data_IF_395866336079
#
_entry.id   IF_395866336079
#
_cell.length_a   1.000
_cell.length_b   1.000
_cell.length_c   1.000
_cell.angle_alpha   90.00
_cell.angle_beta   90.00
_cell.angle_gamma   90.00
#
_symmetry.space_group_name_H-M   'P 1'
#
loop_
_entity.id
_entity.type
_entity.pdbx_description
1 polymer ?
#
# COMPACT_ATOMS: atom_id res chain seq x y z
N UNK A 1 53.07 21.45 -38.37
CA UNK A 1 51.93 21.09 -38.56
C UNK A 1 51.37 20.65 -36.88
N UNK A 2 50.24 22.10 -36.57
CA UNK A 2 50.21 21.55 -34.84
C UNK A 2 49.12 20.28 -34.60
N UNK A 3 49.62 19.52 -34.20
CA UNK A 3 48.58 18.23 -33.41
C UNK A 3 47.99 19.05 -31.92
N UNK A 4 46.68 19.41 -32.43
CA UNK A 4 45.82 19.73 -31.08
C UNK A 4 45.33 18.42 -30.42
N UNK A 5 45.83 17.93 -29.05
CA UNK A 5 45.32 17.17 -28.07
C UNK A 5 43.86 17.21 -27.81
N UNK A 6 42.60 16.54 -27.97
CA UNK A 6 41.46 16.63 -27.85
C UNK A 6 41.14 15.81 -26.32
N UNK A 7 41.32 16.17 -25.16
CA UNK A 7 41.19 15.75 -23.92
C UNK A 7 39.77 15.56 -23.78
N UNK A 8 39.53 14.85 -24.29
CA UNK A 8 37.77 13.91 -23.98
C UNK A 8 37.56 13.89 -22.19
N UNK A 9 36.86 15.01 -21.21
CA UNK A 9 36.61 14.89 -20.15
C UNK A 9 35.25 14.01 -20.08
N UNK A 10 35.48 13.15 -19.88
CA UNK A 10 33.97 11.74 -19.67
C UNK A 10 33.92 12.51 -18.60
N UNK A 11 32.73 13.31 -18.32
CA UNK A 11 31.14 13.12 -17.37
C UNK A 11 30.64 12.37 -16.97
N UNK A 12 31.26 11.44 -15.58
CA UNK A 12 30.57 10.63 -15.10
C UNK A 12 29.47 11.43 -14.49
N UNK A 13 28.51 11.14 -15.01
CA UNK A 13 27.08 11.54 -14.65
C UNK A 13 26.92 10.39 -13.09
N UNK A 14 27.54 10.52 -11.87
CA UNK A 14 26.46 9.88 -10.79
C UNK A 14 24.83 10.60 -10.70
N UNK A 15 24.27 9.68 -11.42
CA UNK A 15 23.19 9.55 -11.22
C UNK A 15 22.85 8.68 -9.84
N UNK A 16 23.23 9.18 -8.81
CA UNK A 16 22.78 8.30 -7.66
C UNK A 16 21.44 7.38 -7.87
N UNK A 17 21.33 6.04 -7.78
CA UNK A 17 20.25 5.07 -8.32
C UNK A 17 20.18 5.39 -7.26
N UNK A 18 19.09 5.52 -6.30
CA UNK A 18 18.19 5.48 -5.43
C UNK A 18 17.29 4.40 -6.15
N UNK A 19 18.19 3.00 -5.33
CA UNK A 19 17.30 1.94 -6.25
C UNK A 19 15.73 1.93 -5.14
N UNK A 20 14.43 2.63 -6.62
CA UNK A 20 13.13 2.42 -5.86
C UNK A 20 12.93 0.95 -5.56
N UNK A 21 12.59 0.29 -4.53
CA UNK A 21 12.36 -1.24 -4.61
C UNK A 21 11.16 -1.80 -5.23
N UNK A 22 11.27 -2.39 -6.40
CA UNK A 22 10.13 -2.80 -7.61
C UNK A 22 9.23 -3.51 -7.25
N UNK A 23 9.62 -3.99 -6.08
CA UNK A 23 8.44 -4.73 -5.17
C UNK A 23 7.24 -3.88 -4.37
N UNK A 24 7.56 -3.03 -4.26
CA UNK A 24 7.01 -1.68 -3.11
C UNK A 24 5.62 -1.17 -4.15
N UNK A 25 4.21 -0.73 -3.65
CA UNK A 25 3.47 -0.67 -4.26
C UNK A 25 3.75 1.18 -4.43
N UNK A 26 3.45 1.08 -5.83
CA UNK A 26 3.31 2.29 -6.81
C UNK A 26 2.71 3.21 -6.32
N UNK A 27 3.39 4.84 -6.20
CA UNK A 27 2.22 6.01 -6.08
C UNK A 27 0.77 5.70 -6.51
N UNK A 28 0.72 5.57 -7.49
CA UNK A 28 -0.63 5.01 -8.77
C UNK A 28 -1.55 4.01 -7.89
N UNK A 29 -1.00 3.29 -7.66
CA UNK A 29 -1.95 2.00 -6.99
C UNK A 29 -2.34 2.66 -5.58
N UNK A 30 -1.44 3.43 -4.69
CA UNK A 30 -1.75 3.22 -3.13
C UNK A 30 -2.80 4.98 -3.41
N UNK A 31 -2.92 5.51 -4.43
CA UNK A 31 -3.61 6.59 -4.77
C UNK A 31 -5.33 6.25 -5.14
N UNK A 32 -5.26 5.29 -5.70
CA UNK A 32 -6.61 4.49 -6.01
C UNK A 32 -6.77 3.86 -5.19
N UNK A 33 -5.92 3.08 -3.92
CA UNK A 33 -6.54 2.56 -2.55
C UNK A 33 -7.11 3.64 -1.64
N UNK A 34 -6.40 4.69 -2.18
CA UNK A 34 -7.49 5.97 -0.91
C UNK A 34 -8.16 6.78 -1.34
N UNK A 35 -8.36 6.55 -2.88
CA UNK A 35 -9.65 7.04 -3.25
C UNK A 35 -10.95 6.19 -3.30
N UNK A 36 -10.57 4.93 -3.52
CA UNK A 36 -11.60 4.14 -3.25
C UNK A 36 -11.81 4.20 -1.34
N UNK A 37 -11.18 4.31 -1.00
CA UNK A 37 -11.68 4.97 0.95
C UNK A 37 -12.10 6.51 0.66
N UNK A 38 -11.83 6.98 0.01
CA UNK A 38 -12.60 8.25 -0.13
C UNK A 38 -14.05 7.95 -0.97
N UNK A 39 -13.82 7.64 -1.71
CA UNK A 39 -15.32 7.41 -1.92
C UNK A 39 -16.82 7.08 -1.50
N UNK A 40 -16.36 5.97 -0.15
CA UNK A 40 -16.83 5.08 1.01
C UNK A 40 -16.70 5.93 1.81
N UNK A 41 -16.19 6.82 2.10
CA UNK A 41 -16.28 7.90 3.30
C UNK A 41 -17.94 8.59 3.43
N UNK A 42 -18.48 8.28 4.99
CA UNK A 42 -19.39 8.75 4.90
C UNK A 42 -19.93 10.05 4.78
N UNK A 43 -20.73 11.04 3.86
CA UNK A 43 -20.92 12.14 3.42
C UNK A 43 -21.29 12.76 4.87
N UNK A 44 -20.96 13.99 4.98
CA UNK A 44 -21.23 15.02 6.29
C UNK A 44 -21.01 14.34 7.72
N UNK A 45 -19.97 13.09 7.54
CA UNK A 45 -19.35 12.27 8.85
C UNK A 45 -18.70 13.65 9.73
N UNK A 46 -17.95 14.38 9.01
CA UNK A 46 -16.56 15.41 9.73
C UNK A 46 -15.44 14.17 9.63
N UNK A 47 -15.45 13.03 8.61
CA UNK A 47 -14.49 12.22 8.53
C UNK A 47 -13.56 12.02 7.04
N UNK A 48 -11.99 11.61 7.21
CA UNK A 48 -11.62 11.55 5.97
C UNK A 48 -10.83 10.54 6.02
N UNK A 49 -10.62 9.57 4.74
CA UNK A 49 -9.73 8.68 4.46
C UNK A 49 -8.49 8.91 5.00
N UNK A 50 -7.71 7.69 5.68
CA UNK A 50 -6.26 8.32 5.42
C UNK A 50 -5.74 6.48 5.06
N UNK A 51 -4.74 6.78 4.57
CA UNK A 51 -4.10 5.59 4.02
C UNK A 51 -2.38 5.31 4.53
N UNK A 52 -1.50 4.89 4.73
CA UNK A 52 -0.51 4.45 4.85
C UNK A 52 -0.20 2.82 4.18
N UNK A 53 1.19 2.84 3.48
CA UNK A 53 2.01 1.62 3.26
C UNK A 53 3.64 1.72 3.99
N UNK A 54 3.46 0.15 4.42
CA UNK A 54 4.94 -0.11 5.38
C UNK A 54 5.58 -1.63 4.44
N UNK A 55 6.44 -1.99 4.73
CA UNK A 55 6.83 -3.01 4.55
C UNK A 55 7.14 -3.66 5.96
N UNK A 56 6.94 -4.83 6.06
CA UNK A 56 6.98 -5.39 7.41
C UNK A 56 7.14 -6.94 7.32
N UNK A 57 8.75 -7.89 7.82
CA UNK A 57 9.11 -8.27 6.98
C UNK A 57 9.76 -8.35 5.61
N UNK A 58 9.18 -9.24 4.88
CA UNK A 58 9.90 -8.85 3.23
C UNK A 58 8.29 -8.84 2.69
N UNK A 59 7.23 -8.25 2.85
CA UNK A 59 6.19 -8.39 2.30
C UNK A 59 5.64 -6.42 2.64
N UNK A 60 5.02 -6.15 1.28
CA UNK A 60 4.51 -4.65 1.86
C UNK A 60 3.14 -4.78 1.70
N UNK A 61 2.54 -3.77 3.05
CA UNK A 61 1.44 -3.67 3.31
C UNK A 61 0.70 -2.17 3.25
N UNK A 62 -0.66 -2.29 3.28
CA UNK A 62 -1.30 -1.05 3.51
C UNK A 62 -2.48 -0.83 4.59
N UNK A 63 -2.30 0.18 5.04
CA UNK A 63 -3.32 0.77 6.33
C UNK A 63 -4.29 1.54 5.67
N UNK A 64 -5.48 1.37 6.51
CA UNK A 64 -6.38 2.20 5.92
C UNK A 64 -7.40 2.66 7.18
N UNK A 65 -7.65 3.58 7.34
CA UNK A 65 -8.91 4.19 8.26
C UNK A 65 -9.64 5.77 8.08
N UNK A 66 -10.50 5.39 8.83
CA UNK A 66 -11.56 6.99 8.76
C UNK A 66 -11.02 7.34 9.76
N UNK A 67 -10.52 9.25 10.21
CA UNK A 67 -10.06 9.96 11.18
C UNK A 67 -10.73 11.37 11.20
N UNK A 68 -11.68 11.96 12.10
CA UNK A 68 -12.01 12.95 12.31
C UNK A 68 -11.47 13.32 14.01
N UNK A 69 -12.01 14.40 14.05
CA UNK A 69 -11.63 15.37 15.87
C UNK A 69 -12.05 14.13 16.71
N UNK A 70 -10.96 13.76 17.41
CA UNK A 70 -10.89 12.88 18.49
C UNK A 70 -11.58 11.18 18.09
N UNK A 71 -11.70 11.06 16.96
CA UNK A 71 -11.89 9.73 16.45
C UNK A 71 -11.31 9.64 15.35
N UNK A 72 -10.87 7.91 15.38
CA UNK A 72 -10.73 7.30 14.25
C UNK A 72 -10.89 6.26 14.33
N UNK A 73 -11.22 4.85 13.34
CA UNK A 73 -11.70 3.59 12.82
C UNK A 73 -10.69 2.89 13.27
N UNK A 74 -11.12 1.57 13.48
CA UNK A 74 -10.62 0.44 13.31
C UNK A 74 -8.89 0.12 12.01
N UNK A 75 -8.09 -0.03 12.04
CA UNK A 75 -7.54 -0.13 10.22
C UNK A 75 -7.84 -1.63 9.92
N UNK A 76 -8.09 -1.31 8.41
CA UNK A 76 -8.58 -1.67 7.34
C UNK A 76 -6.93 -2.44 7.22
N UNK A 77 -6.22 -3.78 7.47
CA UNK A 77 -5.09 -4.13 6.48
C UNK A 77 -5.01 -4.65 5.55
N UNK A 78 -4.47 -4.33 4.38
CA UNK A 78 -4.17 -5.61 2.95
C UNK A 78 -2.73 -5.32 2.70
N UNK A 79 -2.89 -6.34 2.67
CA UNK A 79 -1.14 -7.00 1.83
C UNK A 79 -1.22 -6.73 0.38
N UNK A 80 0.01 -6.10 -0.13
CA UNK A 80 -0.12 -5.80 -1.31
C UNK A 80 0.67 -6.79 -2.02
N UNK A 81 0.29 -7.50 -3.06
CA UNK A 81 0.98 -8.34 -3.76
C UNK A 81 0.22 -8.07 -5.57
N UNK A 82 1.65 -8.66 -6.06
CA UNK A 82 1.45 -8.13 -7.41
C UNK A 82 1.34 -9.52 -8.50
N UNK A 83 1.67 -11.23 -7.82
CA UNK A 83 1.84 -11.80 -8.54
C UNK A 83 0.32 -12.81 -8.49
N UNK A 84 -0.18 -12.51 -7.20
CA UNK A 84 -1.44 -13.66 -7.63
C UNK A 84 -2.67 -13.00 -8.51
N UNK A 85 -2.49 -12.26 -9.13
CA UNK A 85 -3.60 -11.63 -9.98
C UNK A 85 -3.01 -10.46 -11.03
N UNK A 86 -3.50 -10.48 -12.42
CA UNK A 86 -2.94 -9.50 -13.40
C UNK A 86 -3.27 -8.31 -12.95
N UNK A 87 -4.58 -7.68 -12.25
CA UNK A 87 -5.30 -6.48 -11.76
C UNK A 87 -4.94 -6.32 -10.68
N UNK A 88 -5.22 -7.52 -10.00
CA UNK A 88 -5.43 -7.10 -8.00
C UNK A 88 -3.96 -6.75 -7.47
N UNK A 89 -4.18 -5.78 -6.35
CA UNK A 89 -2.99 -5.34 -6.36
C UNK A 89 -3.01 -5.31 -4.13
N UNK A 90 -4.19 -4.95 -3.89
CA UNK A 90 -4.11 -4.98 -2.39
C UNK A 90 -5.10 -6.04 -1.92
N UNK A 91 -5.01 -6.67 -1.16
CA UNK A 91 -5.70 -7.84 -0.54
C UNK A 91 -6.36 -7.48 0.39
N UNK A 92 -7.41 -7.51 1.18
CA UNK A 92 -8.01 -7.33 2.61
C UNK A 92 -7.93 -8.39 3.26
N UNK A 93 -7.12 -7.99 4.73
CA UNK A 93 -6.37 -8.92 5.23
C UNK A 93 -7.21 -9.84 6.64
N UNK A 94 -7.66 -8.44 7.62
CA UNK A 94 -7.90 -9.05 8.33
C UNK A 94 -9.54 -8.86 8.12
N UNK A 95 -10.30 -8.93 9.55
CA UNK A 95 -11.74 -8.55 9.43
C UNK A 95 -12.66 -7.93 9.17
N UNK A 96 -11.50 -6.46 9.77
CA UNK A 96 -12.13 -5.07 9.53
C UNK A 96 -11.94 -4.56 7.66
N UNK A 97 -10.76 -5.15 7.13
CA UNK A 97 -10.89 -5.01 5.87
C UNK A 97 -11.70 -5.95 4.94
N UNK A 98 -11.93 -7.06 5.42
CA UNK A 98 -12.70 -8.14 4.85
C UNK A 98 -14.16 -7.23 4.62
N UNK A 99 -14.46 -7.22 5.83
CA UNK A 99 -15.78 -6.51 5.92
C UNK A 99 -16.00 -5.49 4.94
N UNK A 100 -14.85 -4.25 5.10
CA UNK A 100 -15.22 -2.86 3.90
C UNK A 100 -15.48 -3.75 2.78
N UNK A 101 -14.25 -4.82 2.57
CA UNK A 101 -14.50 -4.82 1.00
C UNK A 101 -15.64 -5.27 0.44
N UNK A 102 -16.40 -6.43 1.27
CA UNK A 102 -17.33 -6.86 1.12
C UNK A 102 -18.58 -5.83 0.99
N UNK A 103 -18.47 -5.43 1.68
CA UNK A 103 -19.48 -3.89 1.74
C UNK A 103 -19.51 -3.04 0.95
N UNK A 104 -18.64 -2.66 0.51
CA UNK A 104 -18.55 -1.69 -0.19
C UNK A 104 -17.20 -1.40 -1.15
N UNK A 105 -16.41 -2.74 -1.30
CA UNK A 105 -15.67 -2.32 -2.77
C UNK A 105 -15.21 -3.68 -3.35
N UNK A 106 -16.03 -4.25 -3.63
CA UNK A 106 -15.87 -5.14 -4.50
C UNK A 106 -16.06 -4.97 -6.19
N UNK A 107 -16.06 -3.84 -6.33
CA UNK A 107 -16.24 -3.43 -7.59
C UNK A 107 -15.08 -2.40 -7.71
N UNK A 108 -13.63 -2.19 -6.99
CA UNK A 108 -12.32 -1.57 -7.10
C UNK A 108 -11.76 -2.72 -7.53
N UNK A 109 -11.67 -2.81 -8.73
CA UNK A 109 -10.42 -3.54 -9.74
C UNK A 109 -9.09 -4.12 -9.40
N UNK A 110 -8.23 -3.08 -8.32
CA UNK A 110 -7.03 -2.89 -7.20
C UNK A 110 -7.36 -3.78 -6.12
N UNK A 111 -8.44 -4.38 -5.85
CA UNK A 111 -8.85 -4.76 -4.81
C UNK A 111 -9.40 -6.40 -4.93
N UNK A 112 -8.69 -6.67 -3.49
CA UNK A 112 -9.58 -8.43 -3.73
C UNK A 112 -9.81 -8.43 -2.08
N UNK A 113 -9.97 -9.54 -1.81
CA UNK A 113 -10.28 -10.06 -0.43
C UNK A 113 -9.17 -11.51 -0.19
N UNK A 114 -8.37 -11.43 0.76
CA UNK A 114 -7.31 -12.50 1.17
C UNK A 114 -7.63 -13.74 0.79
N UNK A 115 -8.87 -14.23 1.68
CA UNK A 115 -8.95 -15.36 1.74
C UNK A 115 -9.66 -15.94 0.16
N UNK A 116 -10.48 -15.28 -0.35
CA UNK A 116 -10.75 -15.62 -1.87
C UNK A 116 -9.43 -16.13 -2.84
N UNK A 117 -8.19 -15.58 -2.41
CA UNK A 117 -7.00 -15.52 -3.58
C UNK A 117 -6.16 -16.25 -2.97
N UNK A 118 -5.62 -16.25 -1.57
CA UNK A 118 -4.86 -16.58 -0.92
C UNK A 118 -5.24 -18.17 0.15
N UNK A 119 -6.24 -18.23 0.39
CA UNK A 119 -7.05 -19.47 1.09
C UNK A 119 -6.94 -19.22 2.82
N UNK A 120 -7.25 -19.93 3.20
CA UNK A 120 -7.04 -20.06 4.83
C UNK A 120 -6.01 -21.68 5.44
N UNK A 121 -5.30 -21.93 6.27
CA UNK A 121 -4.90 -20.92 7.20
C UNK A 121 -3.89 -20.07 6.59
N UNK A 122 -4.21 -18.07 6.88
CA UNK A 122 -3.12 -17.55 6.44
C UNK A 122 -1.22 -18.04 6.93
N UNK A 123 -1.07 -17.51 5.29
CA UNK A 123 0.70 -17.54 5.48
C UNK A 123 1.00 -17.42 6.81
N UNK A 124 2.16 -18.39 7.26
CA UNK A 124 2.90 -18.46 8.49
C UNK A 124 3.44 -16.73 8.68
N UNK A 125 3.74 -16.11 8.02
CA UNK A 125 4.87 -15.10 7.61
C UNK A 125 4.44 -13.76 8.19
N UNK A 126 3.02 -13.93 8.04
CA UNK A 126 1.90 -12.32 8.26
C UNK A 126 2.08 -12.37 9.68
N UNK A 127 2.46 -11.42 10.31
CA UNK A 127 2.50 -11.67 11.86
C UNK A 127 1.43 -9.98 12.38
N UNK A 128 0.51 -10.37 12.31
CA UNK A 128 -0.52 -9.33 12.85
C UNK A 128 0.10 -8.42 14.13
N UNK A 129 0.74 -8.90 14.84
CA UNK A 129 1.33 -8.29 15.77
C UNK A 129 2.31 -6.75 15.61
N UNK A 130 3.49 -7.24 14.89
CA UNK A 130 4.37 -6.42 13.85
C UNK A 130 3.58 -5.78 13.07
N UNK A 131 2.27 -5.60 12.46
CA UNK A 131 1.10 -5.14 11.53
C UNK A 131 0.78 -3.82 12.30
N UNK A 132 0.46 -4.04 13.51
CA UNK A 132 -0.46 -3.43 14.22
C UNK A 132 0.58 -2.52 14.92
N UNK A 133 1.93 -2.63 15.63
CA UNK A 133 3.08 -2.15 15.60
C UNK A 133 2.96 -0.98 14.65
N UNK A 134 3.63 -1.17 13.54
CA UNK A 134 4.18 -0.67 12.36
C UNK A 134 2.85 0.21 11.57
N UNK A 135 1.96 0.15 12.21
CA UNK A 135 0.61 1.19 12.04
C UNK A 135 0.02 2.08 13.29
N UNK A 136 0.88 2.02 14.28
CA UNK A 136 0.30 1.74 15.81
C UNK A 136 0.21 3.79 15.90
N UNK A 137 0.81 4.36 14.97
CA UNK A 137 0.34 6.39 14.37
C UNK A 137 -1.07 6.10 13.94
N UNK A 138 -1.74 5.49 13.18
CA UNK A 138 -2.43 5.71 12.08
C UNK A 138 -3.73 5.42 13.57
N UNK A 139 -3.64 5.03 14.37
CA UNK A 139 -4.62 4.84 15.37
C UNK A 139 -4.75 5.51 16.67
N UNK A 140 -3.27 6.17 17.17
CA UNK A 140 -3.04 7.22 18.06
C UNK A 140 -3.62 8.75 17.94
#
# INVERSE_FOLDING_TARGET
MKKILTLTLISLFLLGCNEQDQDAPKQQEMDSLKLAFIHITPQNSGLAAQCEQKKVGERYFAACNFMGVGKRSQLNLFLYDKTKDQIKRFYALNGTAMQTYDSHLTQEPLLGNYKDTFGLPMENDIDFGKLHQAFENMTK
#
